data_IF_637280076003
#
_entry.id   IF_637280076003
#
_cell.length_a   1.000
_cell.length_b   1.000
_cell.length_c   1.000
_cell.angle_alpha   90.00
_cell.angle_beta   90.00
_cell.angle_gamma   90.00
#
_symmetry.space_group_name_H-M   'P 1'
#
loop_
_entity.id
_entity.type
_entity.pdbx_description
1 polymer ?
#
# COMPACT_ATOMS: atom_id res chain seq x y z
N UNK A 1 15.39 -6.33 4.97
CA UNK A 1 14.55 -5.13 5.31
C UNK A 1 15.30 -3.95 6.10
N UNK A 2 16.39 -4.83 6.93
CA UNK A 2 17.38 -3.57 7.84
C UNK A 2 17.35 -2.71 6.79
N UNK A 3 18.10 -2.82 6.11
CA UNK A 3 18.85 -1.72 5.11
C UNK A 3 17.77 -1.13 3.90
N UNK A 4 16.91 -1.51 3.72
CA UNK A 4 15.74 -1.21 2.33
C UNK A 4 15.35 0.06 2.85
N UNK A 5 16.00 1.08 2.50
CA UNK A 5 15.63 2.32 2.24
C UNK A 5 14.94 3.03 1.54
N UNK A 6 13.94 2.07 0.64
CA UNK A 6 12.55 2.35 -0.37
C UNK A 6 11.42 2.57 0.80
N UNK A 7 10.60 3.47 -0.08
CA UNK A 7 9.11 2.99 0.80
C UNK A 7 8.69 1.95 0.87
N UNK A 8 7.23 1.78 1.51
CA UNK A 8 6.38 0.12 2.00
C UNK A 8 6.34 0.13 0.52
N UNK A 9 5.69 1.12 -0.06
CA UNK A 9 5.16 0.59 -1.45
C UNK A 9 5.69 2.30 -2.56
N UNK A 10 6.08 2.11 -3.48
CA UNK A 10 6.48 3.13 -4.18
C UNK A 10 5.26 3.57 -5.41
N UNK A 11 4.25 2.43 -5.06
CA UNK A 11 2.82 3.33 -6.30
C UNK A 11 2.39 4.15 -5.12
N UNK A 12 2.52 4.22 -4.09
CA UNK A 12 2.16 4.17 -2.73
C UNK A 12 2.28 6.45 -2.47
N UNK A 13 1.23 7.04 -2.51
CA UNK A 13 1.23 8.34 -1.78
C UNK A 13 1.12 8.62 -0.61
N UNK A 14 0.61 7.76 0.08
CA UNK A 14 0.27 7.82 1.37
C UNK A 14 1.76 8.60 2.29
N UNK A 15 1.20 8.81 3.43
CA UNK A 15 1.77 9.94 4.42
C UNK A 15 2.99 8.56 4.88
N UNK A 16 2.62 8.10 4.81
CA UNK A 16 3.76 6.68 5.75
C UNK A 16 4.76 6.16 4.41
N UNK A 17 4.35 6.08 3.39
CA UNK A 17 4.99 5.86 2.06
C UNK A 17 6.05 7.24 1.62
N UNK A 18 5.46 8.66 2.05
CA UNK A 18 6.39 9.33 1.04
C UNK A 18 6.96 10.03 2.28
N UNK A 19 6.76 9.26 3.22
CA UNK A 19 8.28 9.91 4.57
C UNK A 19 8.75 8.73 5.55
N UNK A 20 8.73 7.96 4.92
CA UNK A 20 8.99 6.70 6.35
C UNK A 20 9.89 5.49 4.91
N UNK A 21 10.58 4.80 5.42
CA UNK A 21 11.10 3.57 5.04
C UNK A 21 10.96 1.92 5.21
N UNK A 22 11.23 1.42 4.86
CA UNK A 22 10.98 -0.06 4.82
C UNK A 22 11.70 -0.58 5.73
N UNK A 23 13.08 -0.19 6.03
CA UNK A 23 13.83 -0.24 7.53
C UNK A 23 13.29 0.25 8.83
N UNK A 24 13.00 1.83 8.41
CA UNK A 24 12.17 2.07 9.49
C UNK A 24 11.04 1.35 10.25
N UNK A 25 10.30 1.36 9.70
CA UNK A 25 9.07 0.50 10.19
C UNK A 25 8.90 -0.92 10.47
N UNK A 26 10.16 -1.40 9.52
CA UNK A 26 10.65 -2.62 10.49
C UNK A 26 11.32 -2.31 12.06
N UNK A 27 12.08 -1.76 12.22
CA UNK A 27 12.92 -1.14 13.32
C UNK A 27 11.67 -0.94 14.43
N UNK A 28 10.43 -0.18 14.06
CA UNK A 28 9.48 0.20 14.95
C UNK A 28 8.82 -1.21 14.81
N UNK A 29 8.23 -1.88 14.22
CA UNK A 29 7.99 -2.95 14.68
C UNK A 29 8.62 -3.89 15.69
N UNK A 30 9.64 -4.17 15.05
CA UNK A 30 10.75 -4.95 16.19
C UNK A 30 10.88 -4.61 17.61
N UNK A 31 10.71 -3.18 17.95
CA UNK A 31 11.04 -2.41 19.42
C UNK A 31 9.20 -2.56 19.92
N UNK A 32 8.57 -2.61 19.36
CA UNK A 32 6.73 -2.81 19.87
C UNK A 32 6.14 -1.15 19.80
N UNK A 33 6.92 -0.25 19.31
CA UNK A 33 6.25 1.15 19.43
C UNK A 33 5.07 1.19 18.58
N UNK A 34 4.47 2.18 18.72
CA UNK A 34 3.08 2.40 18.64
C UNK A 34 2.23 3.35 17.53
N UNK A 35 3.46 3.58 16.91
CA UNK A 35 3.75 4.60 16.02
C UNK A 35 4.11 3.75 14.56
N UNK A 36 4.72 2.43 15.20
CA UNK A 36 5.24 1.83 13.71
C UNK A 36 3.54 1.19 13.38
N UNK A 37 2.46 1.15 14.50
CA UNK A 37 0.82 0.36 14.24
C UNK A 37 0.11 1.41 13.60
N UNK A 38 0.33 2.50 13.76
CA UNK A 38 -0.16 3.81 13.14
C UNK A 38 -0.09 3.94 11.84
N UNK A 39 1.36 4.09 11.63
CA UNK A 39 2.08 3.95 10.24
C UNK A 39 1.48 2.83 9.30
N UNK A 40 1.24 1.68 9.74
CA UNK A 40 0.23 0.92 9.11
C UNK A 40 -0.74 1.32 8.75
N UNK A 41 -1.60 1.88 9.83
CA UNK A 41 -3.08 2.04 9.84
C UNK A 41 -3.24 3.22 8.38
N UNK A 42 -2.58 3.80 8.54
CA UNK A 42 -2.26 5.10 7.48
C UNK A 42 -2.51 4.34 6.22
N UNK A 43 -1.20 3.55 6.09
CA UNK A 43 -0.98 3.12 4.50
C UNK A 43 -2.32 2.00 4.05
N UNK A 44 -2.69 1.15 4.98
CA UNK A 44 -3.50 0.59 4.95
C UNK A 44 -4.65 0.78 4.19
N UNK A 45 -5.37 2.18 5.34
CA UNK A 45 -6.66 3.09 4.79
C UNK A 45 -6.59 3.52 3.20
N UNK A 46 -5.69 4.04 3.37
CA UNK A 46 -5.27 4.65 1.93
C UNK A 46 -5.47 3.45 0.69
N UNK A 47 -4.44 2.40 0.48
CA UNK A 47 -4.54 1.70 -0.08
C UNK A 47 -6.10 1.21 -0.62
N UNK A 48 -6.89 0.67 0.77
CA UNK A 48 -8.11 0.19 0.67
C UNK A 48 -9.07 2.04 -0.01
N UNK A 49 -8.65 3.00 0.36
CA UNK A 49 -9.17 3.80 -0.42
C UNK A 49 -9.26 3.73 -2.03
N UNK A 50 -7.26 3.57 -2.19
CA UNK A 50 -7.31 3.85 -3.76
C UNK A 50 -8.14 2.47 -4.66
N UNK A 51 -8.16 1.42 -4.06
CA UNK A 51 -8.34 -0.32 -4.22
C UNK A 51 -9.97 0.66 -4.96
N UNK A 52 -11.15 1.09 -3.94
CA UNK A 52 -12.22 1.44 -3.71
C UNK A 52 -12.60 2.53 -5.10
N UNK A 53 -11.73 3.24 -5.38
CA UNK A 53 -12.00 4.24 -6.08
C UNK A 53 -11.70 3.90 -7.30
N UNK A 54 -10.60 2.92 -7.50
CA UNK A 54 -10.39 1.92 -8.83
C UNK A 54 -11.41 1.35 -9.11
N UNK A 55 -12.48 0.87 -8.39
CA UNK A 55 -13.10 -0.09 -8.92
C UNK A 55 -14.28 0.89 -8.76
N UNK A 56 -15.09 1.30 -8.24
CA UNK A 56 -16.16 2.75 -8.74
C UNK A 56 -15.88 2.93 -10.25
N UNK A 57 -14.77 3.77 -10.54
CA UNK A 57 -14.53 3.94 -11.85
C UNK A 57 -14.41 3.33 -12.98
N UNK A 58 -14.07 2.03 -12.64
CA UNK A 58 -13.86 1.07 -13.26
C UNK A 58 -15.87 0.64 -13.47
N UNK A 59 -16.13 0.45 -12.50
CA UNK A 59 -17.86 0.11 -12.91
C UNK A 59 -18.38 0.99 -13.51
N UNK A 60 -18.37 2.44 -13.22
CA UNK A 60 -18.64 3.77 -14.16
C UNK A 60 -18.59 3.64 -15.52
N UNK A 61 -17.17 3.24 -15.86
CA UNK A 61 -16.78 3.34 -17.51
C UNK A 61 -16.89 1.30 -17.78
N UNK A 62 -18.31 0.99 -17.67
CA UNK A 62 -18.14 -0.46 -17.89
C UNK A 62 -17.07 -1.22 -18.19
N UNK A 63 -15.70 -0.86 -17.25
CA UNK A 63 -14.14 -1.46 -18.10
C UNK A 63 -14.12 -2.80 -16.57
N UNK A 64 -15.12 -3.11 -15.49
CA UNK A 64 -14.93 -3.63 -14.07
C UNK A 64 -13.95 -5.09 -14.40
N UNK A 65 -14.29 -5.46 -15.63
CA UNK A 65 -13.33 -7.35 -16.01
C UNK A 65 -11.97 -6.86 -16.14
N UNK A 66 -11.81 -5.81 -16.78
CA UNK A 66 -10.19 -5.57 -17.02
C UNK A 66 -9.04 -4.83 -15.88
N UNK A 67 -10.43 -3.67 -15.10
CA UNK A 67 -9.52 -4.15 -13.65
C UNK A 67 -9.47 -5.27 -12.66
N UNK A 68 -10.69 -5.79 -12.36
CA UNK A 68 -9.96 -7.20 -12.06
C UNK A 68 -9.22 -8.04 -12.51
N UNK A 69 -8.80 -8.06 -13.68
CA UNK A 69 -7.77 -8.47 -14.26
C UNK A 69 -6.26 -8.15 -13.78
N UNK A 70 -6.20 -6.68 -14.13
CA UNK A 70 -5.03 -5.82 -13.94
C UNK A 70 -4.58 -6.36 -12.16
N UNK A 71 -5.92 -5.76 -11.48
CA UNK A 71 -5.50 -6.20 -10.10
C UNK A 71 -4.93 -7.36 -9.48
N UNK A 72 -5.32 -8.32 -10.30
CA UNK A 72 -5.45 -9.94 -9.55
C UNK A 72 -3.23 -10.08 -10.69
N UNK A 73 -3.23 -9.41 -11.80
CA UNK A 73 -1.81 -9.64 -12.60
C UNK A 73 -1.17 -9.30 -11.30
N UNK A 74 -1.28 -7.87 -11.02
CA UNK A 74 -0.96 -7.06 -10.10
C UNK A 74 -0.03 -7.98 -8.69
N UNK A 75 -0.89 -8.10 -8.20
CA UNK A 75 -0.45 -9.03 -6.80
C UNK A 75 0.17 -10.33 -7.16
N UNK A 76 0.24 -10.82 -8.42
CA UNK A 76 0.72 -12.27 -8.67
C UNK A 76 2.18 -11.34 -8.69
N UNK A 77 2.38 -10.84 -9.22
CA UNK A 77 3.97 -10.10 -9.28
C UNK A 77 4.36 -9.36 -8.13
N UNK A 78 3.67 -9.69 -7.48
CA UNK A 78 4.06 -9.19 -5.49
C UNK A 78 4.51 -10.57 -4.69
N UNK A 79 4.38 -11.90 -5.00
CA UNK A 79 4.73 -12.81 -4.40
C UNK A 79 5.73 -13.42 -4.79
#
# INVERSE_FOLDING_TARGET
YKNDTNPLDADCACYTCRNFTRSYLHHLHRIGEILGSRLNTIHNLHYYQQLMTGMRKAIEAGTFETFKQEFATKRRSLS
#
